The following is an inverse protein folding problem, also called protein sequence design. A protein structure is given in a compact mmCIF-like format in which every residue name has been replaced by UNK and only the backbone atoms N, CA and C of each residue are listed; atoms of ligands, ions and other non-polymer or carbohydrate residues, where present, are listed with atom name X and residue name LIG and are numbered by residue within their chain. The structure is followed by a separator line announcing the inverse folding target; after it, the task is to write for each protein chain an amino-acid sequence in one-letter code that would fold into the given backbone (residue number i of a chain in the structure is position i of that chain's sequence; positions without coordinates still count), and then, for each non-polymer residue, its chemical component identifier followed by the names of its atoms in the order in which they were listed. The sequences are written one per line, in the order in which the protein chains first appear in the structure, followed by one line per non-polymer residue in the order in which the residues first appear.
data_IF_402801728788
#
_entry.id   IF_402801728788
#
_cell.length_a   1.000
_cell.length_b   1.000
_cell.length_c   1.000
_cell.angle_alpha   90.00
_cell.angle_beta   90.00
_cell.angle_gamma   90.00
#
_symmetry.space_group_name_H-M   'P 1'
#
loop_
_entity.id
_entity.type
_entity.pdbx_description
1 polymer ?
#
# COMPACT_ATOMS: atom_id res chain seq x y z
N UNK A 1 -19.16 -18.88 -21.49
CA UNK A 1 -17.88 -18.71 -22.42
C UNK A 1 -16.69 -20.05 -22.22
N UNK A 2 -16.48 -20.42 -22.90
CA UNK A 2 -15.44 -21.80 -23.05
C UNK A 2 -13.59 -21.17 -22.75
N UNK A 3 -13.06 -21.41 -22.10
CA UNK A 3 -11.92 -21.46 -21.45
C UNK A 3 -10.90 -21.57 -23.06
N UNK A 4 -10.02 -20.69 -22.98
CA UNK A 4 -8.82 -21.31 -23.84
C UNK A 4 -8.15 -22.08 -23.95
N UNK A 5 -7.70 -22.82 -24.97
CA UNK A 5 -6.23 -24.02 -25.26
C UNK A 5 -5.20 -23.43 -24.37
N UNK A 6 -4.97 -24.33 -23.42
CA UNK A 6 -3.68 -24.54 -22.74
C UNK A 6 -2.73 -24.66 -23.38
N UNK A 7 -1.42 -23.59 -24.09
CA UNK A 7 -0.29 -23.89 -24.66
C UNK A 7 1.02 -24.11 -24.01
N UNK A 8 0.91 -23.61 -22.83
CA UNK A 8 2.18 -24.06 -21.77
C UNK A 8 1.65 -24.23 -20.74
N UNK A 9 2.62 -24.88 -19.84
CA UNK A 9 2.23 -25.63 -18.54
C UNK A 9 2.70 -24.14 -17.48
N UNK A 10 2.00 -24.01 -16.25
CA UNK A 10 1.52 -23.19 -15.62
C UNK A 10 0.69 -23.08 -14.74
N UNK A 11 1.03 -22.83 -13.29
CA UNK A 11 0.12 -22.67 -12.10
C UNK A 11 -0.60 -21.78 -12.25
N UNK A 12 -2.26 -22.47 -12.56
CA UNK A 12 -3.61 -22.39 -12.60
C UNK A 12 -4.46 -21.80 -11.33
N UNK A 13 -3.74 -22.11 -10.40
CA UNK A 13 -4.50 -21.62 -8.85
C UNK A 13 -3.88 -20.27 -8.36
N UNK A 14 -5.16 -19.48 -8.48
CA UNK A 14 -4.37 -18.63 -7.57
C UNK A 14 -3.94 -18.09 -6.36
N UNK A 15 -4.79 -19.21 -5.48
CA UNK A 15 -4.28 -19.53 -4.22
C UNK A 15 -3.15 -20.21 -3.71
N UNK A 16 -3.10 -21.32 -4.96
CA UNK A 16 -1.74 -22.11 -5.19
C UNK A 16 -0.01 -21.16 -5.14
N UNK A 17 -0.65 -20.33 -5.82
CA UNK A 17 0.65 -19.35 -6.39
C UNK A 17 1.07 -18.30 -5.33
N UNK A 18 -0.33 -17.54 -4.65
CA UNK A 18 0.07 -17.23 -3.32
C UNK A 18 0.90 -17.61 -2.03
N UNK A 19 0.33 -18.94 -1.99
CA UNK A 19 1.15 -19.83 -1.04
C UNK A 19 2.83 -20.12 -1.51
N UNK A 20 2.86 -20.54 -2.84
CA UNK A 20 4.22 -20.74 -3.32
C UNK A 20 5.41 -19.51 -3.12
N UNK A 21 4.61 -18.46 -4.00
CA UNK A 21 5.37 -17.06 -3.60
C UNK A 21 5.96 -16.78 -2.35
N UNK A 22 4.92 -16.90 -1.25
CA UNK A 22 4.79 -16.49 -0.08
C UNK A 22 5.85 -17.60 1.04
N UNK A 23 6.14 -18.68 0.61
CA UNK A 23 6.64 -19.43 0.91
C UNK A 23 8.41 -19.20 0.47
N UNK A 24 8.57 -19.32 -0.84
CA UNK A 24 9.64 -18.63 -1.89
C UNK A 24 10.37 -17.01 -1.12
N UNK A 25 9.67 -16.13 -0.94
CA UNK A 25 10.31 -14.91 0.16
C UNK A 25 10.54 -14.96 1.46
N UNK A 26 9.97 -16.13 2.15
CA UNK A 26 10.34 -16.27 3.56
C UNK A 26 11.72 -17.55 3.48
N UNK A 27 12.10 -17.89 2.23
CA UNK A 27 13.42 -18.94 2.33
C UNK A 27 14.40 -18.58 1.64
N UNK A 28 14.28 -17.05 0.58
CA UNK A 28 15.09 -16.51 0.40
C UNK A 28 15.39 -14.91 0.70
N UNK A 29 14.57 -14.68 1.69
CA UNK A 29 14.98 -12.89 2.49
C UNK A 29 15.66 -13.46 3.83
N UNK A 30 16.57 -12.46 4.55
CA UNK A 30 16.68 -12.27 5.80
C UNK A 30 15.78 -11.92 6.37
N UNK A 31 14.81 -12.32 7.13
CA UNK A 31 13.56 -11.32 8.17
C UNK A 31 14.43 -11.16 9.23
N UNK A 32 15.41 -11.59 9.75
CA UNK A 32 15.67 -11.49 11.24
C UNK A 32 15.08 -10.07 11.80
N UNK A 33 15.78 -8.79 10.99
CA UNK A 33 16.15 -7.59 11.23
C UNK A 33 14.65 -6.98 11.22
N UNK A 34 13.56 -7.36 10.65
CA UNK A 34 11.81 -6.84 10.60
C UNK A 34 11.53 -7.46 12.05
N UNK A 35 11.03 -6.45 12.63
CA UNK A 35 9.84 -6.64 13.64
C UNK A 35 8.85 -8.03 13.68
N UNK A 36 8.54 -8.43 14.24
CA UNK A 36 8.12 -9.70 13.95
C UNK A 36 6.19 -9.25 13.83
N UNK A 37 5.71 -8.58 14.09
CA UNK A 37 4.38 -7.81 13.38
C UNK A 37 4.68 -7.31 12.15
N UNK A 38 5.48 -6.96 11.62
CA UNK A 38 5.64 -6.42 10.48
C UNK A 38 6.00 -7.33 9.80
N UNK A 39 6.52 -8.57 9.53
CA UNK A 39 6.91 -9.94 9.19
C UNK A 39 6.00 -9.83 7.91
N UNK A 40 4.61 -10.40 7.92
CA UNK A 40 3.57 -9.81 6.87
C UNK A 40 3.98 -8.80 6.05
N UNK A 41 4.16 -7.37 6.43
CA UNK A 41 3.92 -6.59 5.89
C UNK A 41 4.88 -6.59 4.87
N UNK A 42 6.56 -6.77 4.99
CA UNK A 42 7.74 -7.23 4.59
C UNK A 42 7.53 -8.16 3.43
N UNK A 43 6.98 -9.37 3.95
CA UNK A 43 6.73 -10.59 2.70
C UNK A 43 6.10 -9.95 1.52
N UNK A 44 4.54 -8.99 2.25
CA UNK A 44 3.79 -8.61 1.03
C UNK A 44 4.15 -7.47 0.05
N UNK A 45 5.29 -6.55 0.86
CA UNK A 45 5.44 -5.64 -0.13
C UNK A 45 6.62 -6.64 -0.75
N UNK A 46 7.88 -7.21 -0.89
CA UNK A 46 8.42 -8.10 -1.91
C UNK A 46 7.71 -9.08 -2.70
N UNK A 47 6.55 -9.49 -2.47
CA UNK A 47 5.64 -9.73 -2.92
C UNK A 47 5.26 -9.39 -4.14
N UNK A 48 5.02 -7.61 -3.55
CA UNK A 48 5.16 -6.68 -5.12
C UNK A 48 5.77 -6.28 -5.54
N UNK A 49 7.02 -6.00 -5.52
CA UNK A 49 8.56 -5.79 -5.91
C UNK A 49 8.72 -6.68 -7.01
N UNK A 50 9.09 -7.55 -6.26
CA UNK A 50 10.01 -9.06 -6.81
C UNK A 50 11.24 -9.33 -6.14
N UNK A 51 11.64 -8.08 -5.33
CA UNK A 51 13.01 -7.74 -4.84
C UNK A 51 13.27 -8.82 -3.20
N UNK A 52 14.20 -9.52 -3.00
CA UNK A 52 13.98 -10.29 -2.14
C UNK A 52 14.73 -9.39 -0.61
N UNK A 53 15.57 -8.84 -1.43
CA UNK A 53 16.85 -7.49 -0.72
C UNK A 53 16.02 -6.52 -0.29
N UNK A 54 15.06 -6.00 -0.59
CA UNK A 54 13.78 -5.06 -0.13
C UNK A 54 14.51 -4.52 1.52
N UNK A 55 14.01 -6.01 2.41
CA UNK A 55 14.30 -5.84 3.73
C UNK A 55 15.07 -4.87 4.19
N UNK A 56 16.14 -4.72 3.37
CA UNK A 56 17.63 -3.98 3.66
C UNK A 56 17.57 -2.67 3.80
N UNK A 57 16.33 -2.01 3.57
CA UNK A 57 15.74 -0.66 2.77
C UNK A 57 14.76 -0.44 3.64
N UNK A 58 13.99 -0.78 4.61
CA UNK A 58 13.01 -1.08 5.34
C UNK A 58 13.13 -0.56 6.80
N UNK A 59 12.79 0.82 7.26
CA UNK A 59 12.71 1.08 8.74
C UNK A 59 11.08 1.29 9.13
N UNK A 60 11.30 0.15 9.60
CA UNK A 60 9.92 -0.05 10.51
C UNK A 60 9.62 0.51 12.09
N UNK A 61 8.64 1.49 12.16
CA UNK A 61 8.43 1.96 13.93
C UNK A 61 7.67 0.67 14.28
N UNK A 62 8.46 0.36 15.92
CA UNK A 62 7.91 -0.52 16.58
C UNK A 62 6.39 -0.46 16.67
N UNK A 63 5.81 0.54 16.68
CA UNK A 63 4.31 0.86 16.76
C UNK A 63 3.51 1.00 15.18
N UNK A 64 4.39 0.83 14.42
CA UNK A 64 3.71 1.17 12.97
C UNK A 64 2.39 0.20 12.94
N UNK A 65 2.40 -1.55 12.85
CA UNK A 65 1.82 -2.21 12.60
C UNK A 65 0.56 -2.12 13.67
N UNK A 66 0.68 -2.02 15.10
CA UNK A 66 -0.15 -1.80 15.71
C UNK A 66 -1.48 -1.29 15.58
N UNK A 67 -0.98 0.77 16.02
CA UNK A 67 -1.08 1.53 15.64
C UNK A 67 -1.79 1.34 14.08
N UNK A 68 -1.32 1.34 12.93
CA UNK A 68 -2.21 1.36 11.29
C UNK A 68 -3.38 0.36 11.66
N UNK A 69 -3.44 -1.13 12.04
CA UNK A 69 -4.36 -2.10 12.11
C UNK A 69 -5.25 -1.59 13.38
N UNK A 70 -5.01 -0.99 14.69
CA UNK A 70 -6.36 -0.23 15.03
C UNK A 70 -7.11 1.10 14.43
N UNK A 71 -6.36 1.36 13.64
CA UNK A 71 -7.10 2.78 13.19
C UNK A 71 -8.03 1.88 12.60
N UNK A 72 -7.17 1.27 11.46
CA UNK A 72 -8.36 0.96 10.44
C UNK A 72 -9.45 -0.19 10.89
N UNK A 73 -9.19 -0.82 12.18
CA UNK A 73 -10.29 -1.59 12.23
C UNK A 73 -11.43 -0.91 13.10
N UNK A 74 -10.80 0.43 13.65
CA UNK A 74 -11.91 1.29 13.77
C UNK A 74 -12.20 2.42 13.01
N UNK A 75 -11.99 1.98 11.71
CA UNK A 75 -12.54 2.46 10.65
C UNK A 75 -12.02 4.09 9.59
N UNK A 76 -10.60 3.87 10.73
CA UNK A 76 -9.63 4.85 10.23
C UNK A 76 -9.84 5.07 8.48
N UNK A 77 -9.87 6.35 7.73
CA UNK A 77 -9.59 6.24 6.28
C UNK A 77 -8.13 6.13 5.94
N UNK A 78 -7.96 5.62 4.77
CA UNK A 78 -6.69 5.62 3.95
C UNK A 78 -6.32 6.71 3.19
N UNK A 79 -5.48 7.32 3.39
CA UNK A 79 -5.34 8.76 2.24
C UNK A 79 -3.66 8.67 1.85
N UNK A 80 -4.23 8.52 0.29
CA UNK A 80 -3.07 7.97 -0.86
C UNK A 80 -2.59 9.42 -1.08
N UNK A 81 -1.27 9.51 -1.91
CA UNK A 81 -0.61 10.68 -2.38
C UNK A 81 -0.94 10.26 -3.62
N UNK A 82 -1.18 9.12 -4.51
CA UNK A 82 -1.15 8.38 -5.80
C UNK A 82 -2.35 7.50 -6.06
N UNK A 83 -3.17 7.87 -6.94
CA UNK A 83 -3.66 6.88 -7.43
C UNK A 83 -3.99 5.49 -7.65
N UNK A 84 -2.37 5.58 -8.09
CA UNK A 84 -2.28 4.13 -8.08
C UNK A 84 -1.68 3.34 -7.05
N UNK A 85 -1.63 4.09 -5.80
CA UNK A 85 -1.40 3.54 -4.23
C UNK A 85 -2.94 3.25 -4.26
N UNK A 86 -3.87 4.21 -4.16
CA UNK A 86 -5.42 3.77 -4.12
C UNK A 86 -6.19 3.03 -4.64
N UNK A 87 -5.52 2.73 -5.81
CA UNK A 87 -6.21 1.37 -6.71
C UNK A 87 -5.79 0.10 -6.19
N UNK A 88 -4.46 0.32 -5.72
CA UNK A 88 -3.75 -1.28 -5.41
C UNK A 88 -4.31 -2.19 -4.11
N UNK A 89 -5.38 -1.10 -3.27
CA UNK A 89 -5.67 -1.64 -1.97
C UNK A 89 -6.82 -2.28 -2.45
N UNK A 90 -6.89 -3.74 -2.17
CA UNK A 90 -7.89 -4.75 -2.09
C UNK A 90 -9.30 -4.44 -1.35
N UNK A 91 -9.86 -4.07 -1.35
CA UNK A 91 -11.40 -3.53 -0.94
C UNK A 91 -11.52 -4.69 0.09
N UNK A 92 -11.94 -5.98 -0.54
CA UNK A 92 -12.39 -7.12 -0.11
C UNK A 92 -11.77 -7.10 1.37
N UNK A 93 -10.23 -7.02 1.64
CA UNK A 93 -9.23 -7.12 2.89
C UNK A 93 -9.59 -6.14 3.46
N UNK A 94 -10.23 -4.86 3.41
CA UNK A 94 -10.25 -4.17 4.84
C UNK A 94 -11.29 -4.40 6.13
N UNK A 95 -10.77 -4.04 7.04
CA UNK A 95 -11.49 -4.72 8.45
C UNK A 95 -13.05 -4.07 8.55
N UNK A 96 -13.16 -2.85 7.67
CA UNK A 96 -14.00 -2.15 7.70
C UNK A 96 -14.54 -1.24 6.24
N UNK A 97 -15.21 -0.79 6.01
CA UNK A 97 -15.83 -0.19 4.77
C UNK A 97 -14.89 1.12 5.08
N UNK A 98 -13.66 1.05 4.83
CA UNK A 98 -12.77 2.03 4.97
C UNK A 98 -12.36 3.18 3.86
N UNK A 99 -12.73 3.97 3.72
CA UNK A 99 -12.34 5.29 2.89
C UNK A 99 -10.95 4.92 2.51
N UNK A 100 -10.76 5.15 0.99
CA UNK A 100 -9.71 5.01 0.48
C UNK A 100 -9.57 5.88 -0.60
N UNK A 101 -8.98 7.17 -0.27
CA UNK A 101 -8.92 8.32 -0.86
C UNK A 101 -7.32 8.67 -1.44
N UNK A 102 -7.60 9.43 -3.00
CA UNK A 102 -6.34 10.26 -2.69
C UNK A 102 -7.05 11.27 -4.00
N UNK A 103 -6.80 12.56 -3.22
CA UNK A 103 -7.83 13.98 -3.79
C UNK A 103 -6.23 14.43 -5.09
N UNK A 104 -5.56 14.09 -5.76
CA UNK A 104 -4.22 14.23 -6.67
C UNK A 104 -5.23 14.84 -8.01
N UNK A 105 -6.65 14.41 -8.13
CA UNK A 105 -7.35 14.91 -8.93
C UNK A 105 -8.87 16.09 -8.90
N UNK A 106 -8.87 16.51 -7.87
CA UNK A 106 -9.64 17.22 -7.08
C UNK A 106 -9.29 18.68 -7.78
N UNK A 107 -9.86 19.07 -8.63
CA UNK A 107 -10.25 20.63 -9.38
C UNK A 107 -9.88 21.22 -8.33
N UNK A 108 -9.14 22.00 -7.35
CA UNK A 108 -8.76 22.75 -6.80
C UNK A 108 -6.96 22.54 -6.62
N UNK A 109 -6.88 21.39 -6.69
CA UNK A 109 -5.14 20.99 -6.83
C UNK A 109 -4.48 21.71 -7.82
N UNK A 110 -4.66 22.21 -9.06
CA UNK A 110 -3.79 22.24 -10.12
C UNK A 110 -3.84 23.86 -9.45
N UNK A 111 -4.75 24.35 -9.07
CA UNK A 111 -4.85 25.89 -9.11
C UNK A 111 -4.01 26.06 -7.42
N UNK A 112 -4.19 25.38 -6.30
CA UNK A 112 -3.52 25.34 -5.73
C UNK A 112 -1.85 24.96 -5.30
N UNK A 113 -1.44 24.47 -6.54
CA UNK A 113 -0.29 24.18 -6.62
C UNK A 113 0.73 25.61 -7.37
N UNK A 114 -0.04 25.82 -8.17
CA UNK A 114 0.40 26.77 -9.05
C UNK A 114 1.08 28.35 -7.97
N UNK A 115 -0.65 28.22 -6.81
CA UNK A 115 -0.70 29.55 -5.81
C UNK A 115 0.51 29.59 -4.89
N UNK A 116 0.91 28.32 -4.31
CA UNK A 116 1.91 27.81 -3.71
C UNK A 116 2.99 27.55 -4.52
N UNK A 117 3.68 27.25 -5.33
CA UNK A 117 4.47 27.25 -6.23
C UNK A 117 5.02 25.87 -5.76
N UNK A 118 4.46 24.61 -5.76
CA UNK A 118 4.47 23.85 -5.39
C UNK A 118 4.07 22.09 -6.12
N UNK A 119 4.20 21.13 -5.72
CA UNK A 119 4.05 20.38 -6.41
C UNK A 119 2.43 19.60 -6.41
N UNK A 120 1.73 18.87 -7.09
CA UNK A 120 0.37 18.96 -7.31
C UNK A 120 -0.19 17.89 -6.07
N UNK A 121 1.12 16.86 -5.94
CA UNK A 121 0.88 16.04 -5.10
C UNK A 121 0.69 16.36 -3.04
N UNK A 122 2.17 17.48 -3.14
CA UNK A 122 1.68 18.74 -2.04
C UNK A 122 1.13 19.27 -1.46
N UNK A 123 0.74 19.66 -2.76
CA UNK A 123 -0.55 20.25 -2.81
C UNK A 123 -1.95 19.64 -2.47
N UNK A 124 -2.53 18.43 -3.08
CA UNK A 124 -3.38 17.70 -2.14
C UNK A 124 -3.36 17.33 -1.14
N UNK A 125 -2.89 17.22 -0.60
CA UNK A 125 -2.38 17.15 0.86
C UNK A 125 -3.22 18.17 1.67
N UNK A 126 -3.04 19.17 1.50
CA UNK A 126 -3.85 20.14 2.16
C UNK A 126 -5.27 20.27 2.07
N UNK A 127 -5.90 19.37 1.08
CA UNK A 127 -7.05 18.72 0.95
C UNK A 127 -7.41 17.64 2.12
N UNK A 128 -6.34 16.97 2.40
CA UNK A 128 -6.96 15.94 3.96
C UNK A 128 -8.05 16.57 4.65
N UNK A 129 -7.55 17.82 5.39
CA UNK A 129 -8.41 18.16 6.46
C UNK A 129 -8.32 17.94 7.84
N UNK A 130 -9.57 17.36 8.04
CA UNK A 130 -10.28 16.85 9.63
C UNK A 130 -10.23 15.31 9.15
N UNK A 131 -9.92 14.66 7.88
CA UNK A 131 -9.72 13.63 7.81
C UNK A 131 -8.32 12.81 8.13
N UNK A 132 -7.67 13.97 8.19
CA UNK A 132 -5.84 13.96 8.62
C UNK A 132 -5.46 12.84 9.87
N UNK A 133 -6.74 13.67 10.87
CA UNK A 133 -6.96 12.68 12.30
C UNK A 133 -6.93 11.39 12.86
N UNK A 134 -5.98 10.78 12.96
CA UNK A 134 -6.20 9.06 13.17
C UNK A 134 -5.93 8.54 11.74
N UNK A 135 -5.66 8.60 11.11
CA UNK A 135 -5.65 8.54 9.21
C UNK A 135 -4.53 7.43 9.44
N UNK A 136 -4.68 6.87 8.24
CA UNK A 136 -3.50 5.56 8.01
C UNK A 136 -2.86 6.67 6.87
N UNK A 137 -1.76 7.31 6.51
CA UNK A 137 -1.45 7.75 5.52
C UNK A 137 -0.74 6.44 4.81
N UNK A 138 -0.27 7.25 3.77
CA UNK A 138 0.14 5.74 2.33
C UNK A 138 0.80 6.93 1.16
N UNK A 139 1.65 7.71 1.16
CA UNK A 139 2.84 7.92 0.76
C UNK A 139 3.65 7.24 -0.49
N UNK A 140 3.23 6.58 -1.60
CA UNK A 140 3.49 5.39 -2.12
C UNK A 140 4.49 6.35 -3.90
N UNK A 141 4.48 7.47 -3.87
CA UNK A 141 4.89 8.22 -5.11
C UNK A 141 5.52 9.21 -5.04
N UNK A 142 5.31 10.42 -4.46
CA UNK A 142 5.76 11.28 -4.70
C UNK A 142 6.84 12.27 -3.55
N UNK A 143 7.55 12.49 -3.76
CA UNK A 143 8.84 12.65 -2.22
C UNK A 143 8.34 14.12 -1.73
N UNK A 144 7.41 14.57 -2.56
CA UNK A 144 6.48 16.46 -1.53
C UNK A 144 5.24 16.03 -1.54
N UNK A 145 5.23 14.98 -1.19
CA UNK A 145 3.67 14.98 -0.81
C UNK A 145 4.29 14.74 1.09
#
# INVERSE_FOLDING_TARGET
MRAPTRRFDYEGSGAAIYVDSFATIRRETDLSRIPADAEKVAVRMIHGTGQTDLVDDLVVHPRLVSSARAALRSGAPILCDATMVASGVTRARLPQDNDVLCLLRDERVPDLAREWGTTRSAAALSLWGDRLDGAVVAIGNAPTA
#
